data_IF_937736879928
#
_entry.id   IF_937736879928
#
_cell.length_a   1.000
_cell.length_b   1.000
_cell.length_c   1.000
_cell.angle_alpha   90.00
_cell.angle_beta   90.00
_cell.angle_gamma   90.00
#
_symmetry.space_group_name_H-M   'P 1'
#
loop_
_entity.id
_entity.type
_entity.pdbx_description
1 polymer ?
#
# COMPACT_ATOMS: atom_id res chain seq x y z
N UNK A 1 2.34 -6.61 -33.23
CA UNK A 1 2.28 -7.08 -31.23
C UNK A 1 0.31 -7.85 -31.23
N UNK A 2 0.52 -8.89 -31.36
CA UNK A 2 -0.61 -9.32 -30.64
C UNK A 2 -1.24 -8.83 -29.11
N UNK A 3 -2.52 -8.17 -29.13
CA UNK A 3 -2.63 -8.22 -28.12
C UNK A 3 -3.18 -8.96 -27.34
N UNK A 4 -2.64 -9.65 -26.54
CA UNK A 4 -2.22 -10.79 -25.59
C UNK A 4 -3.25 -10.65 -24.43
N UNK A 5 -4.97 -11.25 -24.78
CA UNK A 5 -5.61 -11.00 -23.44
C UNK A 5 -4.97 -11.71 -21.97
N UNK A 6 -5.21 -10.65 -20.87
CA UNK A 6 -4.87 -11.51 -19.73
C UNK A 6 -5.50 -13.01 -19.30
N UNK A 7 -6.71 -12.98 -19.86
CA UNK A 7 -7.47 -14.01 -20.26
C UNK A 7 -6.36 -15.51 -20.13
N UNK A 8 -5.67 -15.21 -21.45
CA UNK A 8 -4.88 -16.12 -22.30
C UNK A 8 -4.05 -16.35 -21.50
N UNK A 9 -2.87 -14.86 -20.96
CA UNK A 9 -2.10 -15.58 -20.05
C UNK A 9 -2.24 -15.88 -18.96
N UNK A 10 -3.81 -15.80 -18.02
CA UNK A 10 -3.64 -17.21 -16.97
C UNK A 10 -4.04 -17.98 -17.01
N UNK A 11 -4.84 -18.16 -17.96
CA UNK A 11 -5.38 -19.86 -18.86
C UNK A 11 -4.29 -20.41 -18.76
N UNK A 12 -3.01 -20.46 -19.85
CA UNK A 12 -1.62 -20.96 -19.36
C UNK A 12 -0.69 -20.91 -18.38
N UNK A 13 -1.40 -20.40 -16.99
CA UNK A 13 -0.45 -20.79 -16.01
C UNK A 13 -0.66 -21.90 -15.47
N UNK A 14 0.70 -22.33 -14.51
CA UNK A 14 1.00 -23.77 -13.84
C UNK A 14 0.00 -23.54 -12.85
N UNK A 15 -0.04 -24.15 -11.60
CA UNK A 15 -0.92 -24.05 -10.75
C UNK A 15 -0.37 -23.24 -9.37
N UNK A 16 1.16 -23.48 -9.69
CA UNK A 16 1.74 -22.59 -9.07
C UNK A 16 2.09 -21.09 -9.00
N UNK A 17 2.02 -21.06 -10.57
CA UNK A 17 2.14 -19.63 -10.95
C UNK A 17 0.48 -18.95 -10.38
N UNK A 18 -0.47 -19.76 -10.69
CA UNK A 18 -1.77 -19.31 -10.54
C UNK A 18 -1.90 -18.69 -9.14
N UNK A 19 -1.06 -19.57 -8.03
CA UNK A 19 -1.15 -19.55 -6.71
C UNK A 19 -0.03 -18.37 -6.24
N UNK A 20 1.01 -18.32 -6.60
CA UNK A 20 1.67 -16.88 -6.52
C UNK A 20 0.77 -15.75 -6.94
N UNK A 21 0.05 -15.78 -8.17
CA UNK A 21 -0.64 -14.55 -8.89
C UNK A 21 -1.65 -13.70 -7.30
N UNK A 22 -2.24 -15.00 -7.12
CA UNK A 22 -3.11 -14.65 -6.15
C UNK A 22 -2.67 -14.80 -4.58
N UNK A 23 -1.56 -14.46 -3.98
CA UNK A 23 -1.28 -13.90 -3.20
C UNK A 23 0.12 -13.45 -3.30
N UNK A 24 1.09 -13.34 -3.18
CA UNK A 24 2.70 -12.37 -3.43
C UNK A 24 2.29 -11.44 -4.39
N UNK A 25 1.95 -11.99 -5.97
CA UNK A 25 1.63 -10.62 -6.58
C UNK A 25 0.42 -10.09 -6.66
N UNK A 26 -0.43 -10.21 -6.00
CA UNK A 26 -1.93 -10.20 -5.72
C UNK A 26 -2.15 -8.42 -6.62
N UNK A 27 -0.89 -7.26 -5.61
CA UNK A 27 -1.41 -6.09 -5.88
C UNK A 27 -0.69 -6.02 -7.43
N UNK A 28 -0.09 -6.26 -7.67
CA UNK A 28 0.25 -6.12 -9.08
C UNK A 28 -0.30 -6.01 -10.25
N UNK A 29 -1.16 -6.83 -9.96
CA UNK A 29 -2.42 -7.14 -10.87
C UNK A 29 -3.90 -6.18 -11.16
N UNK A 30 -4.57 -5.86 -11.89
CA UNK A 30 -5.80 -4.92 -11.95
C UNK A 30 -6.84 -6.40 -11.03
N UNK A 31 -7.88 -5.67 -10.75
CA UNK A 31 -9.11 -6.38 -9.79
C UNK A 31 -9.45 -7.62 -10.68
N UNK A 32 -9.64 -7.21 -11.74
CA UNK A 32 -10.61 -8.01 -13.11
C UNK A 32 -9.82 -9.32 -13.50
N UNK A 33 -8.62 -8.85 -13.41
CA UNK A 33 -7.44 -10.09 -13.67
C UNK A 33 -7.29 -11.04 -12.60
N UNK A 34 -7.12 -10.48 -11.52
CA UNK A 34 -7.36 -11.14 -10.00
C UNK A 34 -8.55 -12.26 -9.80
N UNK A 35 -10.14 -11.28 -10.26
CA UNK A 35 -11.03 -11.88 -10.30
C UNK A 35 -11.53 -13.62 -11.14
N UNK A 36 -10.25 -13.27 -12.57
CA UNK A 36 -10.10 -14.11 -13.63
C UNK A 36 -9.57 -15.26 -13.12
N UNK A 37 -8.53 -14.84 -12.18
CA UNK A 37 -7.36 -15.85 -12.07
C UNK A 37 -8.13 -16.63 -10.57
N UNK A 38 -9.02 -16.48 -9.74
CA UNK A 38 -9.77 -16.75 -8.71
C UNK A 38 -11.02 -17.95 -9.22
N UNK A 39 -11.44 -17.74 -10.76
CA UNK A 39 -12.41 -18.57 -11.43
C UNK A 39 -11.37 -19.17 -12.08
N UNK A 40 -10.58 -19.02 -12.63
CA UNK A 40 -9.84 -20.37 -13.07
C UNK A 40 -8.97 -21.23 -11.81
N UNK A 41 -8.32 -20.86 -10.80
CA UNK A 41 -8.25 -21.18 -9.54
C UNK A 41 -9.35 -22.38 -8.87
N UNK A 42 -10.78 -21.72 -8.92
CA UNK A 42 -11.95 -22.37 -8.34
C UNK A 42 -11.83 -23.77 -9.64
N UNK A 43 -12.48 -23.63 -10.89
CA UNK A 43 -12.16 -24.41 -12.03
C UNK A 43 -11.53 -25.61 -12.47
N UNK A 44 -10.42 -25.37 -11.77
CA UNK A 44 -9.23 -26.32 -11.62
C UNK A 44 -9.21 -27.12 -9.92
N UNK A 45 -10.22 -27.13 -9.27
CA UNK A 45 -10.39 -27.98 -8.72
C UNK A 45 -9.12 -27.41 -7.40
N UNK A 46 -8.71 -26.61 -7.26
CA UNK A 46 -7.47 -26.18 -6.39
C UNK A 46 -8.02 -25.52 -5.59
N UNK A 47 -7.19 -25.75 -4.06
CA UNK A 47 -7.64 -24.98 -2.88
C UNK A 47 -6.25 -24.14 -2.21
N UNK A 48 -6.60 -23.17 -1.89
CA UNK A 48 -5.68 -22.19 -1.49
C UNK A 48 -4.84 -22.85 -0.30
N UNK A 49 -5.26 -23.71 0.40
CA UNK A 49 -4.85 -24.36 2.11
C UNK A 49 -3.80 -25.46 1.27
N UNK A 50 -3.95 -26.09 0.19
CA UNK A 50 -3.40 -27.49 0.14
C UNK A 50 -1.93 -26.76 -0.90
N UNK A 51 -2.17 -25.79 -1.49
CA UNK A 51 -0.85 -25.29 -2.34
C UNK A 51 -0.37 -24.94 -1.28
N UNK A 52 -0.40 -23.79 -0.54
CA UNK A 52 0.07 -23.14 0.92
C UNK A 52 1.16 -24.19 1.34
N UNK A 53 0.43 -25.41 1.63
CA UNK A 53 1.15 -26.64 2.64
C UNK A 53 2.29 -27.42 1.59
N UNK A 54 2.31 -27.03 0.48
CA UNK A 54 3.20 -27.51 -0.84
C UNK A 54 3.80 -26.53 -0.92
N UNK A 55 3.84 -25.05 -0.84
CA UNK A 55 4.85 -24.53 -1.58
C UNK A 55 5.86 -23.42 -0.32
N UNK A 56 6.12 -24.56 0.25
CA UNK A 56 7.21 -24.38 1.25
C UNK A 56 7.82 -22.72 1.68
N UNK A 57 6.63 -22.39 1.98
CA UNK A 57 7.37 -20.69 1.89
C UNK A 57 7.58 -20.45 3.03
N UNK A 58 8.12 -19.31 3.19
CA UNK A 58 9.42 -19.02 4.56
C UNK A 58 8.50 -17.72 4.57
N UNK A 59 8.76 -17.65 6.13
CA UNK A 59 8.33 -16.21 6.72
C UNK A 59 8.99 -15.17 5.90
N UNK A 60 9.93 -14.94 5.44
CA UNK A 60 10.28 -13.70 4.76
C UNK A 60 9.42 -13.27 3.26
N UNK A 61 9.17 -14.66 2.82
CA UNK A 61 7.61 -14.67 1.37
C UNK A 61 6.66 -13.94 2.29
N UNK A 62 6.25 -14.34 3.07
CA UNK A 62 4.81 -14.04 3.56
C UNK A 62 4.74 -13.03 4.50
N UNK A 63 6.33 -11.91 4.50
CA UNK A 63 5.65 -10.82 4.85
C UNK A 63 6.09 -9.39 3.62
N UNK A 64 7.02 -10.34 2.18
CA UNK A 64 6.81 -9.86 1.11
C UNK A 64 5.39 -9.66 0.49
N UNK A 65 4.43 -10.93 0.59
CA UNK A 65 3.20 -10.55 0.24
C UNK A 65 2.27 -9.33 1.27
N UNK A 66 2.29 -9.46 2.40
CA UNK A 66 1.78 -8.40 3.45
C UNK A 66 2.26 -7.22 2.66
N UNK A 67 3.44 -6.78 2.80
CA UNK A 67 4.17 -5.58 2.04
C UNK A 67 3.84 -5.13 1.05
N UNK A 68 3.29 -6.04 0.23
CA UNK A 68 2.83 -5.61 -1.53
C UNK A 68 1.49 -5.31 -1.28
N UNK A 69 0.64 -6.23 -0.57
CA UNK A 69 -0.88 -6.21 -0.53
C UNK A 69 -1.22 -4.95 0.36
N UNK A 70 -0.73 -4.13 1.03
CA UNK A 70 -0.58 -3.02 1.52
C UNK A 70 -0.31 -1.60 0.87
N UNK A 71 0.81 -1.87 -0.09
CA UNK A 71 1.32 -1.15 -0.91
C UNK A 71 -0.09 -0.75 -1.99
N UNK A 72 -1.06 -2.26 -2.45
CA UNK A 72 -1.63 -1.85 -3.82
C UNK A 72 -3.03 -1.61 -3.02
N UNK A 73 -3.23 -1.03 -1.73
CA UNK A 73 -3.93 -0.41 -1.15
C UNK A 73 -5.16 -2.17 -0.52
N UNK A 74 -4.86 -2.78 -0.44
CA UNK A 74 -5.75 -3.58 0.18
C UNK A 74 -5.51 -3.65 1.88
N UNK A 75 -6.75 -4.43 2.66
CA UNK A 75 -6.79 -3.77 4.12
C UNK A 75 -6.33 -4.92 5.12
N UNK A 76 -6.12 -4.61 6.21
CA UNK A 76 -5.20 -5.69 6.80
C UNK A 76 -6.56 -6.77 7.31
N UNK A 77 -7.89 -6.26 6.97
CA UNK A 77 -8.51 -7.24 7.64
C UNK A 77 -8.75 -8.49 6.27
N UNK A 78 -8.63 -7.41 5.10
CA UNK A 78 -8.67 -8.43 4.00
C UNK A 78 -7.55 -9.70 3.77
N UNK A 79 -6.42 -8.72 4.27
CA UNK A 79 -5.40 -9.86 4.25
C UNK A 79 -5.47 -11.15 5.17
N UNK A 80 -5.73 -10.63 6.30
CA UNK A 80 -5.98 -11.43 7.14
C UNK A 80 -7.33 -12.99 7.12
N UNK A 81 -7.82 -11.95 6.34
CA UNK A 81 -9.51 -12.90 5.46
C UNK A 81 -8.57 -14.15 4.98
N UNK A 82 -7.44 -13.66 3.72
CA UNK A 82 -6.65 -14.25 2.89
C UNK A 82 -5.72 -15.70 3.84
N UNK A 83 -5.57 -15.06 5.00
CA UNK A 83 -4.40 -15.76 5.39
C UNK A 83 -4.80 -16.82 6.50
N UNK A 84 -6.20 -17.09 6.51
CA UNK A 84 -7.32 -17.98 7.21
C UNK A 84 -7.85 -18.74 6.08
N UNK A 85 -8.14 -18.55 4.72
CA UNK A 85 -8.46 -18.88 4.21
C UNK A 85 -7.43 -20.65 3.80
N UNK A 86 -6.57 -20.09 4.08
CA UNK A 86 -4.64 -20.39 4.21
C UNK A 86 -4.63 -21.38 5.00
N UNK A 87 -5.03 -21.43 5.59
CA UNK A 87 -4.77 -22.12 7.28
C UNK A 87 -2.79 -21.62 7.64
N UNK A 88 -2.87 -19.93 7.88
CA UNK A 88 -1.87 -19.56 8.09
C UNK A 88 -2.42 -18.53 9.33
N UNK A 89 -2.86 -18.90 10.81
CA UNK A 89 -3.32 -18.26 11.82
C UNK A 89 -2.36 -17.82 12.52
N UNK A 90 -1.00 -18.87 12.55
CA UNK A 90 -0.45 -18.28 13.64
C UNK A 90 0.74 -17.05 12.82
N UNK A 91 0.63 -17.01 11.56
CA UNK A 91 1.19 -15.95 10.80
C UNK A 91 0.75 -14.34 10.58
N UNK A 92 -0.50 -14.20 11.87
CA UNK A 92 -1.13 -12.93 12.03
C UNK A 92 -0.26 -12.15 12.72
N UNK A 93 1.17 -12.86 13.32
CA UNK A 93 2.15 -11.98 14.11
C UNK A 93 2.89 -11.69 13.43
N UNK A 94 3.27 -11.88 12.10
CA UNK A 94 4.12 -11.81 10.77
C UNK A 94 2.89 -10.17 10.34
N UNK A 95 1.77 -10.33 10.58
CA UNK A 95 0.62 -9.46 9.93
C UNK A 95 1.35 -7.93 10.43
N UNK A 96 0.68 -8.05 11.85
CA UNK A 96 1.34 -6.87 12.73
C UNK A 96 2.56 -6.36 13.09
N UNK A 97 3.76 -7.12 12.95
CA UNK A 97 4.81 -6.94 12.97
C UNK A 97 5.54 -6.19 11.57
N UNK A 98 4.78 -6.42 10.52
CA UNK A 98 5.42 -6.32 9.20
C UNK A 98 4.48 -4.79 9.03
N UNK A 99 3.26 -4.80 9.36
CA UNK A 99 2.35 -3.18 9.60
C UNK A 99 3.03 -2.19 10.15
N UNK A 100 3.34 -2.31 11.53
CA UNK A 100 3.96 -1.53 12.23
C UNK A 100 5.51 -1.16 11.79
N UNK A 101 6.49 -1.95 11.40
CA UNK A 101 7.95 -1.94 10.36
C UNK A 101 7.00 -1.13 9.62
N UNK A 102 6.59 -1.01 8.51
CA UNK A 102 5.63 0.13 7.53
C UNK A 102 6.13 1.48 8.04
N UNK A 103 4.62 1.23 8.58
CA UNK A 103 4.24 2.57 10.20
C UNK A 103 5.76 3.56 10.07
N UNK A 104 6.59 2.86 10.99
CA UNK A 104 7.87 2.97 11.81
C UNK A 104 8.36 3.69 10.27
N UNK A 105 8.82 2.96 9.24
CA UNK A 105 9.18 3.45 7.85
C UNK A 105 8.85 4.75 7.24
N UNK A 106 7.75 4.43 7.05
CA UNK A 106 6.95 5.98 6.96
C UNK A 106 7.43 7.14 7.91
N UNK A 107 6.96 7.08 9.17
CA UNK A 107 7.63 7.74 10.00
C UNK A 107 8.68 8.65 9.74
N UNK A 108 9.51 7.61 9.88
CA UNK A 108 11.02 8.05 9.81
C UNK A 108 11.24 8.81 8.60
N UNK A 109 10.47 8.43 7.04
CA UNK A 109 11.22 9.01 6.22
C UNK A 109 10.64 10.26 6.15
N UNK A 110 9.10 10.41 6.77
CA UNK A 110 8.72 12.08 7.11
C UNK A 110 9.89 12.58 8.12
N UNK A 111 10.58 12.31 8.74
CA UNK A 111 11.30 12.87 9.82
C UNK A 111 12.49 12.88 8.66
N UNK A 112 12.66 12.54 8.22
CA UNK A 112 14.01 12.58 6.99
C UNK A 112 13.99 14.09 6.25
N UNK A 113 13.02 13.92 5.58
CA UNK A 113 12.85 15.16 4.96
C UNK A 113 12.36 16.25 5.34
N UNK A 114 11.71 16.59 6.98
CA UNK A 114 11.64 17.54 7.51
C UNK A 114 13.20 17.97 8.43
N UNK A 115 13.94 17.39 8.35
CA UNK A 115 15.24 17.22 8.44
C UNK A 115 16.23 18.23 7.43
N UNK A 116 15.93 18.03 6.54
CA UNK A 116 16.82 18.57 5.12
C UNK A 116 15.65 19.91 4.80
N UNK A 117 14.76 20.31 5.39
CA UNK A 117 13.88 21.19 4.81
C UNK A 117 13.90 22.19 5.74
N UNK A 118 14.22 22.34 7.02
CA UNK A 118 13.85 23.52 8.16
C UNK A 118 15.24 24.08 8.13
N UNK A 119 16.70 23.73 7.77
CA UNK A 119 17.99 24.12 7.74
C UNK A 119 18.33 24.95 6.91
N UNK A 120 17.10 24.16 5.42
CA UNK A 120 17.18 24.83 4.11
C UNK A 120 16.43 26.11 4.19
N UNK A 121 15.24 26.10 4.63
CA UNK A 121 14.47 27.12 5.08
C UNK A 121 14.78 28.00 6.19
N UNK A 122 15.82 27.75 7.17
CA UNK A 122 16.88 28.64 8.27
C UNK A 122 17.50 29.76 7.68
N UNK A 123 18.45 28.91 6.27
CA UNK A 123 19.54 29.30 5.35
C UNK A 123 18.68 30.38 4.89
N UNK A 124 17.58 30.28 4.02
CA UNK A 124 17.23 30.98 2.75
C UNK A 124 16.55 32.03 3.68
N UNK A 125 16.14 32.18 4.84
CA UNK A 125 15.69 33.57 5.56
C UNK A 125 17.19 34.15 6.25
N UNK A 126 17.82 33.68 6.43
CA UNK A 126 18.83 34.73 6.97
C UNK A 126 20.02 34.75 5.71
N UNK A 127 19.67 34.66 4.77
CA UNK A 127 20.56 35.23 3.51
C UNK A 127 19.34 36.40 2.88
N UNK A 128 18.21 36.24 3.31
CA UNK A 128 17.25 37.31 2.77
C UNK A 128 17.62 38.63 3.90
N UNK A 129 17.71 38.27 5.43
CA UNK A 129 18.15 39.30 6.26
C UNK A 129 19.42 40.17 6.06
N UNK A 130 20.24 39.15 5.50
CA UNK A 130 21.45 39.72 5.18
C UNK A 130 21.90 40.34 4.13
N UNK A 131 20.86 40.50 3.02
CA UNK A 131 20.61 41.40 1.48
C UNK A 131 21.39 40.72 0.77
N UNK A 132 22.04 39.54 1.11
CA UNK A 132 22.47 38.71 0.02
C UNK A 132 21.29 38.19 -1.10
N UNK A 133 20.49 38.38 -1.15
CA UNK A 133 19.33 37.96 -2.31
C UNK A 133 18.43 39.41 -2.37
N UNK A 134 18.41 39.40 -3.66
CA UNK A 134 17.57 40.91 -3.76
C UNK A 134 16.03 40.38 -3.28
N UNK A 135 15.64 41.73 -3.24
CA UNK A 135 14.15 41.78 -2.74
C UNK A 135 12.71 41.20 -3.47
N UNK A 136 13.53 40.76 -4.65
CA UNK A 136 12.44 40.72 -5.89
C UNK A 136 12.51 38.43 -5.74
N UNK A 137 13.76 38.10 -5.55
CA UNK A 137 14.27 36.58 -5.30
C UNK A 137 13.32 36.70 -4.17
N UNK A 138 13.51 37.27 -2.75
CA UNK A 138 13.03 36.46 -1.70
C UNK A 138 11.19 36.41 -2.22
N UNK A 139 10.57 37.51 -2.43
CA UNK A 139 9.09 37.47 -2.74
C UNK A 139 9.11 36.19 -3.82
N UNK A 140 10.10 35.84 -4.72
CA UNK A 140 9.49 34.74 -5.24
C UNK A 140 9.72 33.29 -4.65
N UNK A 141 10.37 33.26 -3.88
CA UNK A 141 11.12 32.39 -3.38
C UNK A 141 9.85 31.86 -2.38
N UNK A 142 9.48 33.04 -0.89
CA UNK A 142 8.23 32.99 -0.48
C UNK A 142 6.63 32.75 -1.41
N UNK A 143 6.85 33.48 -1.93
CA UNK A 143 5.36 32.65 -3.16
C UNK A 143 5.73 31.03 -3.25
N UNK A 144 6.60 30.71 -3.57
CA UNK A 144 7.32 28.97 -4.17
C UNK A 144 6.69 28.36 -2.88
N UNK A 145 7.49 28.72 -1.54
CA UNK A 145 7.69 28.18 -0.17
C UNK A 145 5.57 28.19 0.60
N UNK A 146 5.14 29.32 0.01
CA UNK A 146 3.40 29.43 0.29
C UNK A 146 2.79 28.46 -0.54
N UNK A 147 3.10 28.28 -1.99
CA UNK A 147 2.86 27.25 -2.90
C UNK A 147 2.41 25.92 -2.18
N UNK A 148 3.91 25.55 -2.27
CA UNK A 148 4.13 24.12 -1.62
C UNK A 148 3.23 24.00 0.01
N UNK A 149 3.55 25.05 0.78
CA UNK A 149 2.83 24.60 2.24
C UNK A 149 1.54 24.43 1.93
N UNK A 150 0.71 25.22 1.55
CA UNK A 150 -0.75 25.32 1.33
C UNK A 150 -1.58 24.12 0.66
N UNK A 151 -0.76 23.73 -0.93
CA UNK A 151 -0.44 22.12 -1.28
C UNK A 151 -0.67 21.14 -0.20
N UNK A 152 0.88 21.21 0.53
CA UNK A 152 0.55 19.81 1.71
C UNK A 152 -0.27 20.13 2.80
N UNK A 153 -0.77 21.42 3.18
CA UNK A 153 -2.08 21.80 4.18
C UNK A 153 -3.15 21.10 3.57
N UNK A 154 -3.76 21.69 2.37
CA UNK A 154 -5.02 20.76 1.84
C UNK A 154 -5.00 19.28 1.56
N UNK A 155 -3.67 18.34 1.22
CA UNK A 155 -3.62 17.57 1.25
C UNK A 155 -3.82 16.85 2.59
N UNK A 156 -3.46 17.54 3.91
CA UNK A 156 -3.83 17.24 5.07
C UNK A 156 -5.38 17.14 5.81
N UNK A 157 -5.82 18.56 4.87
CA UNK A 157 -7.29 18.61 5.16
C UNK A 157 -8.03 17.34 4.70
N UNK A 158 -7.55 17.21 3.78
CA UNK A 158 -8.43 16.12 2.59
C UNK A 158 -8.15 14.67 2.89
N UNK A 159 -7.10 14.66 3.88
CA UNK A 159 -7.16 13.08 4.50
C UNK A 159 -7.78 13.19 5.75
N UNK A 160 -8.39 13.95 6.36
CA UNK A 160 -8.91 14.37 7.57
C UNK A 160 -9.89 14.37 7.09
N UNK A 161 -10.85 15.12 6.70
CA UNK A 161 -12.24 14.96 5.49
C UNK A 161 -12.47 13.28 5.94
N UNK A 162 -11.64 12.85 4.08
CA UNK A 162 -11.42 11.50 4.16
C UNK A 162 -11.93 10.51 5.03
N UNK A 163 -11.16 10.82 6.31
CA UNK A 163 -11.12 9.87 7.44
C UNK A 163 -12.44 10.00 8.11
N UNK A 164 -13.20 11.04 8.21
CA UNK A 164 -14.34 11.64 8.63
C UNK A 164 -15.76 11.07 8.01
N UNK A 165 -15.63 10.66 6.19
CA UNK A 165 -16.50 10.24 6.05
C UNK A 165 -16.87 8.97 6.23
N UNK A 166 -18.27 8.54 6.76
CA UNK A 166 -18.48 7.50 7.35
C UNK A 166 -18.59 6.31 6.20
N UNK A 167 -17.84 5.45 5.66
CA UNK A 167 -17.74 4.18 5.41
C UNK A 167 -17.86 3.41 6.60
N UNK A 168 -17.74 3.68 7.65
CA UNK A 168 -18.03 2.69 8.98
C UNK A 168 -19.50 2.49 9.45
N UNK A 169 -20.27 2.27 8.38
CA UNK A 169 -21.80 2.11 8.82
C UNK A 169 -22.36 0.87 7.84
N UNK A 170 -21.63 -0.65 7.35
CA UNK A 170 -22.04 -1.26 7.45
C UNK A 170 -21.37 -2.98 7.87
N UNK A 171 -22.45 -3.53 8.59
CA UNK A 171 -21.50 -4.66 9.54
C UNK A 171 -21.57 -4.51 10.92
N UNK A 172 -22.69 -3.69 11.42
CA UNK A 172 -22.91 -4.16 12.81
C UNK A 172 -24.43 -4.18 13.10
N UNK A 173 -25.11 -5.18 11.69
CA UNK A 173 -26.51 -5.27 11.46
C UNK A 173 -26.88 -7.12 10.78
N UNK A 174 -26.11 -7.42 11.08
CA UNK A 174 -26.14 -8.68 10.87
C UNK A 174 -25.87 -10.05 11.96
N UNK A 175 -25.73 -9.89 13.43
CA UNK A 175 -25.92 -10.92 14.11
C UNK A 175 -27.12 -10.49 15.21
N UNK A 176 -28.04 -10.67 14.46
CA UNK A 176 -29.56 -11.23 15.61
C UNK A 176 -30.80 -11.35 14.60
N UNK A 177 -30.36 -12.82 14.13
CA UNK A 177 -31.43 -13.71 14.53
C UNK A 177 -31.29 -14.88 13.84
#
# INVERSE_FOLDING_TARGET
MANVSFSDIIDQRSDEALFNLLTVERGLYKKEAIAYAEIVFQKRGLELKTLQQSSKRTTDDLATEVKNRLKYGESVAQIIQHFNARGLELSKEILVKTNEKIRIENNIDLSRKLIVFIPATVIFVIACITHLISQSIYRIGMGIFFSILSMAMLRIIYRLLKRKTPQHRLETTQIEK
#
